data_IF_263513236860
#
_entry.id   IF_263513236860
#
_cell.length_a   1.000
_cell.length_b   1.000
_cell.length_c   1.000
_cell.angle_alpha   90.00
_cell.angle_beta   90.00
_cell.angle_gamma   90.00
#
_symmetry.space_group_name_H-M   'P 1'
#
loop_
_entity.id
_entity.type
_entity.pdbx_description
1 polymer ?
#
# COMPACT_ATOMS: atom_id res chain seq x y z
N UNK A 1 -57.97 -13.83 -6.08
CA UNK A 1 -58.40 -14.01 -4.57
C UNK A 1 -56.46 -14.90 -4.23
N UNK A 2 -55.46 -13.46 -3.71
CA UNK A 2 -54.24 -14.35 -3.13
C UNK A 2 -54.16 -15.13 -2.00
N UNK A 3 -53.85 -16.06 -2.03
CA UNK A 3 -53.68 -17.39 -0.69
C UNK A 3 -52.80 -16.71 0.58
N UNK A 4 -53.45 -17.54 1.61
CA UNK A 4 -52.44 -16.71 2.75
C UNK A 4 -50.81 -16.95 2.70
N UNK A 5 -50.46 -17.92 1.86
CA UNK A 5 -49.42 -18.17 1.66
C UNK A 5 -48.49 -17.46 0.68
N UNK A 6 -49.17 -16.83 -0.39
CA UNK A 6 -49.18 -15.95 -1.26
C UNK A 6 -48.92 -14.36 -0.11
N UNK A 7 -49.68 -13.87 0.45
CA UNK A 7 -49.54 -12.76 1.68
C UNK A 7 -48.30 -12.86 2.31
N UNK A 8 -47.81 -14.02 3.20
CA UNK A 8 -46.97 -14.01 3.69
C UNK A 8 -45.93 -14.03 3.07
N UNK A 9 -45.42 -14.43 2.00
CA UNK A 9 -44.02 -14.23 0.83
C UNK A 9 -43.95 -12.89 0.50
N UNK A 10 -45.19 -12.48 0.30
CA UNK A 10 -44.99 -10.62 -0.50
C UNK A 10 -44.76 -9.83 1.21
N UNK A 11 -45.14 -10.33 1.81
CA UNK A 11 -44.32 -9.64 3.10
C UNK A 11 -42.98 -10.05 3.50
N UNK A 12 -42.79 -10.54 3.48
CA UNK A 12 -41.32 -11.26 3.93
C UNK A 12 -40.23 -10.33 2.84
N UNK A 13 -40.91 -10.38 1.40
CA UNK A 13 -39.96 -9.63 0.35
C UNK A 13 -40.06 -8.65 0.21
N UNK A 14 -40.96 -7.85 0.77
CA UNK A 14 -41.34 -6.37 1.47
C UNK A 14 -40.57 -5.88 2.55
N UNK A 15 -40.20 -6.73 3.44
CA UNK A 15 -39.60 -6.53 4.71
C UNK A 15 -38.08 -6.41 4.38
N UNK A 16 -37.66 -7.62 3.79
CA UNK A 16 -35.98 -7.82 3.30
C UNK A 16 -35.72 -6.94 2.55
N UNK A 17 -36.67 -6.20 1.31
CA UNK A 17 -36.23 -5.23 0.74
C UNK A 17 -35.79 -3.67 1.67
N UNK A 18 -36.95 -3.71 2.19
CA UNK A 18 -36.58 -2.40 3.19
C UNK A 18 -35.33 -2.66 4.00
N UNK A 19 -35.16 -4.17 4.77
CA UNK A 19 -33.54 -3.84 5.53
C UNK A 19 -32.42 -3.58 4.87
N UNK A 20 -32.43 -4.18 3.34
CA UNK A 20 -31.57 -3.94 2.62
C UNK A 20 -31.01 -2.29 2.15
N UNK A 21 -32.13 -1.45 2.08
CA UNK A 21 -32.04 -0.49 1.93
C UNK A 21 -31.48 0.14 3.18
N UNK A 22 -32.05 0.00 4.34
CA UNK A 22 -31.56 0.66 5.34
C UNK A 22 -29.97 0.28 5.81
N UNK A 23 -29.73 -1.22 5.53
CA UNK A 23 -27.84 -1.22 5.65
C UNK A 23 -27.05 -1.02 4.68
N UNK A 24 -27.60 0.08 3.75
CA UNK A 24 -26.73 0.46 2.56
C UNK A 24 -26.45 2.28 3.39
N UNK A 25 -27.65 2.77 4.11
CA UNK A 25 -27.21 3.78 4.70
C UNK A 25 -26.41 4.61 5.31
N UNK A 26 -26.01 3.17 6.15
CA UNK A 26 -24.69 3.64 7.36
C UNK A 26 -23.18 3.21 7.19
N UNK A 27 -23.07 3.15 5.77
CA UNK A 27 -21.71 3.37 5.29
C UNK A 27 -21.63 4.92 4.56
N UNK A 28 -22.07 5.58 4.78
CA UNK A 28 -21.99 7.02 4.47
C UNK A 28 -21.51 8.11 5.32
N UNK A 29 -21.48 7.28 6.45
CA UNK A 29 -21.32 8.54 7.83
C UNK A 29 -19.68 8.56 8.72
N UNK A 30 -18.43 7.31 8.42
CA UNK A 30 -17.62 7.43 8.62
C UNK A 30 -16.66 8.26 7.79
N UNK A 31 -17.16 9.64 7.28
CA UNK A 31 -16.48 10.56 7.02
C UNK A 31 -15.74 10.72 8.06
N UNK A 32 -14.33 10.41 8.67
CA UNK A 32 -13.34 10.78 9.72
C UNK A 32 -12.97 12.34 9.10
N UNK A 33 -13.57 12.66 10.57
CA UNK A 33 -12.91 14.30 10.49
C UNK A 33 -11.60 14.29 10.40
N UNK A 34 -10.17 14.41 9.31
CA UNK A 34 -9.16 14.59 8.72
C UNK A 34 -8.58 16.13 9.39
N UNK A 35 -7.64 16.26 10.26
CA UNK A 35 -7.58 17.66 10.93
C UNK A 35 -6.87 18.02 9.25
N UNK A 36 -7.69 19.32 9.40
CA UNK A 36 -7.18 19.90 7.91
C UNK A 36 -5.76 21.02 8.16
N UNK A 37 -4.93 20.16 8.17
CA UNK A 37 -3.14 21.25 7.81
C UNK A 37 -3.65 22.01 6.80
N UNK A 38 -3.49 22.89 6.68
CA UNK A 38 -3.44 23.81 6.14
C UNK A 38 -1.55 24.35 5.73
N UNK A 39 -1.36 22.85 5.09
CA UNK A 39 0.25 23.12 4.28
C UNK A 39 -0.33 23.15 2.74
N UNK A 40 0.88 24.03 2.25
CA UNK A 40 0.70 24.25 0.89
C UNK A 40 0.97 22.49 0.01
N UNK A 41 -0.40 22.60 -0.63
CA UNK A 41 -0.09 21.16 -0.92
C UNK A 41 0.74 21.38 -2.49
N UNK A 42 2.09 21.15 -2.06
CA UNK A 42 3.14 20.16 -3.31
C UNK A 42 2.47 19.20 -3.97
N UNK A 43 2.29 20.27 -5.20
CA UNK A 43 1.70 19.02 -6.64
C UNK A 43 2.67 18.29 -6.59
N UNK A 44 2.60 17.01 -6.42
CA UNK A 44 2.78 15.63 -6.57
C UNK A 44 3.10 15.43 -8.31
N UNK A 45 4.10 15.95 -9.11
CA UNK A 45 4.69 15.70 -10.32
C UNK A 45 3.94 14.63 -10.75
N UNK A 46 2.65 14.54 -11.40
CA UNK A 46 2.17 13.41 -12.24
C UNK A 46 2.90 12.75 -13.14
N UNK A 47 4.05 14.14 -13.80
CA UNK A 47 4.38 13.45 -14.95
C UNK A 47 5.39 11.86 -14.86
N UNK A 48 6.09 12.03 -13.69
CA UNK A 48 7.54 11.34 -13.13
C UNK A 48 6.83 10.12 -11.95
N UNK A 49 7.71 8.83 -11.66
CA UNK A 49 7.13 7.89 -10.73
C UNK A 49 7.90 8.38 -9.55
N UNK A 50 7.25 9.04 -8.94
CA UNK A 50 7.35 9.23 -6.68
C UNK A 50 7.17 8.40 -6.09
N UNK A 51 7.59 8.28 -5.00
CA UNK A 51 7.46 7.88 -3.46
C UNK A 51 6.35 8.68 -3.05
N UNK A 52 5.19 8.17 -2.96
CA UNK A 52 3.82 9.08 -2.25
C UNK A 52 3.87 8.69 -0.79
N UNK A 53 4.21 7.23 -0.30
CA UNK A 53 3.95 6.72 1.03
C UNK A 53 4.72 5.72 0.85
N UNK A 54 4.84 5.54 2.69
CA UNK A 54 5.96 4.05 3.05
C UNK A 54 4.84 3.75 4.09
N UNK A 55 5.46 2.26 3.96
CA UNK A 55 4.98 1.52 5.88
C UNK A 55 6.57 0.81 6.18
N UNK A 56 6.66 1.12 7.74
CA UNK A 56 6.54 2.34 8.21
C UNK A 56 6.13 3.48 7.55
N UNK A 57 5.55 4.28 8.12
CA UNK A 57 5.56 5.69 7.76
C UNK A 57 6.94 6.71 7.74
N UNK A 58 7.54 7.39 6.82
CA UNK A 58 8.44 8.33 6.83
C UNK A 58 9.66 7.53 6.57
N UNK A 59 9.97 6.15 6.92
CA UNK A 59 11.08 5.56 6.32
C UNK A 59 12.24 5.79 5.31
N UNK A 60 11.42 6.56 4.41
CA UNK A 60 12.31 6.97 3.30
C UNK A 60 12.49 8.21 3.47
N UNK A 61 12.38 9.03 4.95
CA UNK A 61 12.84 10.77 5.17
C UNK A 61 14.01 9.98 6.36
N UNK A 62 13.32 9.45 7.35
CA UNK A 62 14.16 8.94 8.58
C UNK A 62 15.33 8.06 8.60
N UNK A 63 16.00 8.24 8.80
CA UNK A 63 17.30 6.87 8.86
C UNK A 63 17.05 6.35 9.94
N UNK A 64 16.84 5.99 11.09
CA UNK A 64 17.07 5.74 12.33
C UNK A 64 15.25 5.19 12.63
N UNK A 65 14.44 5.03 12.18
CA UNK A 65 12.84 3.96 12.06
C UNK A 65 13.24 2.97 12.30
N UNK A 66 12.97 2.53 13.99
CA UNK A 66 12.90 1.23 14.67
C UNK A 66 11.96 0.43 14.07
N UNK A 67 12.11 -0.98 13.47
CA UNK A 67 11.23 -1.63 12.75
C UNK A 67 11.14 -2.96 13.69
N UNK A 68 9.72 -3.75 13.70
CA UNK A 68 9.78 -5.11 14.05
C UNK A 68 10.66 -6.32 13.19
N UNK A 69 11.38 -6.97 14.15
CA UNK A 69 11.52 -8.54 13.27
C UNK A 69 10.96 -9.30 12.54
N UNK A 70 9.68 -8.88 12.38
CA UNK A 70 9.07 -9.42 11.36
C UNK A 70 7.98 -8.12 10.34
N UNK A 71 8.21 -6.83 10.72
CA UNK A 71 7.48 -5.95 9.70
C UNK A 71 7.78 -5.83 8.36
N UNK A 72 6.95 -6.43 7.66
CA UNK A 72 6.60 -5.70 5.80
C UNK A 72 6.58 -4.47 5.59
N UNK A 73 7.63 -4.02 5.06
CA UNK A 73 7.90 -2.95 4.47
C UNK A 73 7.40 -2.79 2.70
N UNK A 74 6.40 -1.73 2.93
CA UNK A 74 5.48 -1.28 1.91
C UNK A 74 6.06 0.39 1.28
N UNK A 75 6.16 0.08 -0.04
CA UNK A 75 6.82 1.48 -0.99
C UNK A 75 5.54 1.84 -1.93
N UNK A 76 4.46 2.72 -1.65
CA UNK A 76 3.40 3.45 -2.76
C UNK A 76 4.48 4.28 -3.71
N UNK A 77 4.15 4.04 -4.75
CA UNK A 77 4.67 4.91 -5.69
C UNK A 77 3.07 5.50 -6.06
N UNK A 78 2.92 7.44 -6.69
CA UNK A 78 2.32 7.79 -7.60
C UNK A 78 1.53 7.15 -8.99
N UNK A 79 2.29 6.07 -9.60
CA UNK A 79 1.97 5.33 -10.66
C UNK A 79 2.44 4.15 -10.47
N UNK A 80 1.51 3.32 -11.50
CA UNK A 80 1.65 1.49 -11.17
C UNK A 80 3.26 1.15 -12.06
N UNK A 81 3.48 0.61 -10.99
CA UNK A 81 4.80 -0.41 -11.92
C UNK A 81 4.00 -1.73 -13.21
N UNK A 82 5.13 -1.84 -13.97
CA UNK A 82 4.24 -2.46 -15.05
C UNK A 82 3.89 -4.04 -14.52
N UNK A 83 5.30 -4.32 -14.30
CA UNK A 83 4.61 -5.78 -12.73
C UNK A 83 5.94 -5.82 -12.27
N UNK A 84 6.06 -7.00 -11.25
CA UNK A 84 6.74 -7.38 -10.16
C UNK A 84 8.29 -7.57 -10.20
N UNK A 85 8.44 -8.36 -12.10
CA UNK A 85 10.25 -8.54 -12.45
C UNK A 85 10.15 -6.90 -12.52
N UNK A 86 9.55 -6.59 -13.36
CA UNK A 86 10.63 -5.22 -13.56
C UNK A 86 10.39 -3.60 -12.02
N UNK A 87 10.24 -4.41 -10.62
CA UNK A 87 10.65 -3.57 -9.74
C UNK A 87 12.14 -4.35 -9.36
N UNK A 88 13.13 -3.32 -9.86
CA UNK A 88 14.37 -3.67 -9.18
C UNK A 88 14.95 -3.26 -8.34
N UNK A 89 15.50 -3.57 -7.68
CA UNK A 89 15.87 -3.39 -5.66
C UNK A 89 17.06 -4.16 -5.42
N UNK A 90 17.46 -3.51 -4.62
CA UNK A 90 18.31 -4.48 -3.62
C UNK A 90 18.36 -4.15 -2.25
N UNK A 91 18.87 -4.98 -1.11
CA UNK A 91 18.64 -4.84 0.54
C UNK A 91 20.08 -5.55 0.66
N UNK A 92 21.00 -4.35 1.75
CA UNK A 92 21.82 -4.43 2.51
C UNK A 92 21.94 -4.59 3.73
N UNK A 93 22.33 -5.44 4.49
CA UNK A 93 22.72 -6.66 4.12
C UNK A 93 22.07 -7.48 3.62
N UNK A 94 22.56 -8.31 2.62
CA UNK A 94 21.63 -9.31 1.86
C UNK A 94 20.87 -10.39 2.90
N UNK A 95 19.37 -11.13 2.69
CA UNK A 95 18.22 -11.79 3.17
C UNK A 95 17.50 -12.09 2.54
N UNK A 96 16.68 -13.13 2.78
CA UNK A 96 16.15 -13.61 1.95
C UNK A 96 14.64 -12.88 2.29
N UNK A 97 13.95 -12.73 1.40
CA UNK A 97 12.62 -11.47 1.43
C UNK A 97 11.69 -12.28 -0.03
N UNK A 98 10.29 -11.81 0.48
CA UNK A 98 9.30 -11.85 -0.83
C UNK A 98 8.94 -10.70 -1.28
N UNK A 99 9.11 -10.12 -2.61
CA UNK A 99 8.22 -9.17 -2.94
C UNK A 99 6.70 -9.76 -3.31
N UNK A 100 5.81 -8.51 -3.24
CA UNK A 100 4.28 -8.53 -3.08
C UNK A 100 3.84 -7.40 -3.70
N UNK A 101 3.02 -7.17 -4.60
CA UNK A 101 2.60 -6.03 -5.36
C UNK A 101 0.43 -6.08 -5.08
N UNK A 102 0.57 -4.81 -4.98
CA UNK A 102 -0.68 -4.21 -4.47
C UNK A 102 -1.49 -4.59 -6.09
N UNK A 103 -3.04 -4.87 -5.79
CA UNK A 103 -3.94 -5.18 -7.05
C UNK A 103 -3.99 -4.02 -8.04
N UNK A 104 -3.52 -2.62 -7.47
CA UNK A 104 -3.04 -1.55 -8.06
C UNK A 104 -2.07 -1.04 -8.34
N UNK A 105 -1.41 -2.18 -8.45
CA UNK A 105 0.63 -2.31 -8.85
C UNK A 105 0.92 -0.82 -8.36
N UNK A 106 0.78 -0.04 -7.41
CA UNK A 106 0.99 1.60 -7.18
C UNK A 106 1.73 1.08 -6.06
N UNK A 107 1.99 -0.30 -4.65
CA UNK A 107 2.37 -0.74 -3.62
C UNK A 107 3.32 -2.21 -3.75
N UNK A 108 4.41 -1.57 -3.69
CA UNK A 108 5.24 -3.44 -3.20
C UNK A 108 5.69 -3.63 -1.88
N UNK A 109 4.91 -4.58 -1.51
CA UNK A 109 5.33 -4.97 -0.33
C UNK A 109 6.67 -6.27 -0.02
N UNK A 110 7.69 -5.56 0.69
CA UNK A 110 8.44 -6.40 1.06
C UNK A 110 8.75 -6.95 2.10
N UNK A 111 8.42 -8.55 1.97
CA UNK A 111 7.99 -8.94 3.44
C UNK A 111 9.19 -10.13 3.66
N UNK A 112 10.03 -10.50 4.69
CA UNK A 112 11.17 -10.86 5.24
C UNK A 112 10.73 -12.67 5.52
N UNK A 113 11.51 -13.05 4.31
CA UNK A 113 10.96 -14.52 4.62
C UNK A 113 11.49 -15.36 6.00
N UNK A 114 12.43 -14.69 6.72
CA UNK A 114 13.04 -15.11 7.89
C UNK A 114 13.05 -13.72 8.67
N UNK A 115 12.73 -13.89 9.98
CA UNK A 115 12.48 -12.05 11.21
C UNK A 115 14.24 -10.99 10.42
N UNK A 116 13.98 -10.23 10.45
CA UNK A 116 14.84 -9.15 10.58
C UNK A 116 15.87 -9.04 11.60
N UNK A 117 17.65 -9.31 11.46
CA UNK A 117 18.36 -9.84 12.20
C UNK A 117 18.36 -8.28 13.65
N UNK A 118 18.11 -8.70 14.83
CA UNK A 118 18.07 -7.66 15.99
C UNK A 118 19.46 -6.78 15.53
N UNK A 119 19.06 -5.78 16.01
CA UNK A 119 19.70 -4.47 16.08
C UNK A 119 20.60 -4.58 14.84
N UNK A 120 20.34 -5.20 13.41
CA UNK A 120 20.77 -4.85 12.69
C UNK A 120 20.24 -3.38 11.73
N UNK A 121 21.23 -2.57 10.92
CA UNK A 121 20.57 -1.61 10.04
C UNK A 121 20.42 -2.56 8.26
N UNK A 122 19.63 -1.53 7.77
CA UNK A 122 19.41 -2.56 6.26
C UNK A 122 19.30 -1.09 5.52
N UNK A 123 19.51 -1.48 4.43
CA UNK A 123 19.13 -0.22 3.32
C UNK A 123 18.43 -0.98 1.66
N UNK A 124 17.47 -0.81 1.94
CA UNK A 124 16.49 -1.15 0.36
C UNK A 124 17.08 -0.01 -0.29
N UNK A 125 17.49 -0.31 -1.37
CA UNK A 125 17.64 0.87 -2.57
C UNK A 125 17.07 0.26 -3.58
N UNK A 126 16.07 0.95 -4.25
CA UNK A 126 15.32 0.49 -5.86
C UNK A 126 16.33 1.34 -7.13
N UNK A 127 16.59 0.66 -8.06
CA UNK A 127 17.23 1.27 -8.71
C UNK A 127 16.19 2.06 -9.77
N UNK A 128 17.08 3.26 -10.47
CA UNK A 128 16.03 4.02 -11.25
C UNK A 128 15.37 2.58 -13.04
N UNK A 129 16.41 1.58 -13.08
CA UNK A 129 15.59 0.51 -14.16
C UNK A 129 14.37 0.16 -14.00
N UNK A 130 13.76 0.21 -12.38
CA UNK A 130 12.25 0.22 -12.35
C UNK A 130 11.19 0.45 -13.83
N UNK A 131 10.63 -0.13 -13.80
CA UNK A 131 9.13 0.52 -15.18
C UNK A 131 8.22 0.65 -14.42
N UNK A 132 7.27 1.74 -14.68
CA UNK A 132 6.11 2.43 -14.25
C UNK A 132 5.27 2.34 -15.62
N UNK A 133 3.81 1.54 -15.40
CA UNK A 133 3.02 2.22 -16.57
C UNK A 133 1.78 2.62 -16.24
N UNK A 134 1.32 3.81 -16.18
CA UNK A 134 -0.45 4.54 -15.67
C UNK A 134 -1.35 3.05 -16.81
N UNK A 135 -1.06 3.14 -18.00
CA UNK A 135 -1.91 2.20 -18.45
C UNK A 135 -1.18 1.13 -18.82
N UNK A 136 -1.69 -0.16 -18.17
CA UNK A 136 -1.03 -1.66 -18.35
C UNK A 136 -2.01 -2.11 -19.15
N UNK A 137 -0.56 -2.96 -20.18
CA UNK A 137 -0.87 -3.14 -21.88
C UNK A 137 -1.21 -2.55 -22.77
N UNK A 138 -0.93 -0.90 -22.74
CA UNK A 138 -0.14 -0.28 -23.62
C UNK A 138 1.05 0.16 -23.32
N UNK A 139 1.71 -0.22 -24.78
CA UNK A 139 3.57 0.05 -24.94
C UNK A 139 3.67 1.69 -24.70
N UNK A 140 3.10 2.10 -24.87
CA UNK A 140 3.24 4.08 -25.25
C UNK A 140 3.79 4.92 -24.15
N UNK A 141 4.03 4.07 -22.82
CA UNK A 141 4.21 5.31 -21.59
C UNK A 141 4.99 4.37 -20.45
N UNK A 142 6.03 4.13 -20.86
CA UNK A 142 6.58 2.99 -19.78
C UNK A 142 8.13 4.83 -19.63
N UNK A 143 7.61 4.53 -17.90
CA UNK A 143 8.77 5.51 -16.96
C UNK A 143 9.53 4.98 -15.94
N UNK A 144 10.56 5.38 -16.04
CA UNK A 144 11.63 5.55 -15.16
C UNK A 144 11.44 5.92 -13.79
N UNK A 145 12.40 5.85 -12.61
CA UNK A 145 12.67 6.52 -11.93
C UNK A 145 14.20 7.26 -11.98
N UNK A 146 14.08 8.90 -11.54
CA UNK A 146 14.87 9.23 -12.24
C UNK A 146 16.55 9.29 -11.63
N UNK A 147 16.50 8.87 -10.25
CA UNK A 147 17.21 7.90 -9.51
C UNK A 147 17.21 6.99 -8.74
N UNK A 148 18.43 6.51 -8.00
CA UNK A 148 17.98 5.82 -6.55
C UNK A 148 17.09 6.10 -5.51
N UNK A 149 16.52 5.45 -5.09
CA UNK A 149 15.67 5.09 -3.73
C UNK A 149 16.21 4.63 -2.86
N UNK A 150 16.87 5.24 -1.79
CA UNK A 150 17.50 4.78 -0.64
C UNK A 150 16.65 4.52 0.37
N UNK A 151 15.98 3.36 1.15
CA UNK A 151 15.20 3.78 2.31
C UNK A 151 16.11 2.88 3.72
N UNK A 152 16.18 3.99 4.66
CA UNK A 152 16.86 2.89 5.94
C UNK A 152 16.23 2.89 6.91
N UNK A 153 16.64 1.59 7.77
CA UNK A 153 15.88 0.82 8.98
C UNK A 153 16.62 0.32 9.96
N UNK A 154 16.47 0.12 10.95
CA UNK A 154 16.95 -0.48 11.77
C UNK A 154 15.98 -1.17 12.35
N UNK A 155 16.72 -2.58 12.41
CA UNK A 155 15.47 -3.83 13.42
C UNK A 155 15.83 -3.44 14.59
N UNK A 156 14.47 -3.83 15.63
CA UNK A 156 14.78 -3.59 17.33
C UNK A 156 15.88 -4.30 17.93
N UNK A 157 16.44 -3.78 18.96
CA UNK A 157 17.54 -4.52 19.33
C UNK A 157 17.12 -4.94 21.09
N UNK A 158 17.25 -6.12 21.04
CA UNK A 158 17.25 -6.36 22.84
C UNK A 158 18.61 -5.95 23.62
N UNK A 159 18.07 -4.81 24.74
CA UNK A 159 18.66 -4.68 25.86
C UNK A 159 18.13 -5.64 27.17
N UNK A 160 18.91 -6.38 27.07
CA UNK A 160 18.18 -7.13 28.80
C UNK A 160 18.76 -6.00 29.60
N UNK A 161 17.50 -5.95 30.57
CA UNK A 161 17.38 -5.81 31.84
C UNK A 161 18.25 -6.46 32.82
#
# INVERSE_FOLDING_TARGET
>A
MTTLKQKILLLITVLGVALFYLFQQEQLLFLSSTPQSTGIAEQIPTDRPVVVSTVPAGINRDENITISPTQTIEVTFNMPLENIGEFKHKIEPTVEYKVGLSNDRKTVQISPKSAWKLGTSYALTILPDSKFNENPGQESTKKKLDHDISIRFKSIEYRGI
#
